data_IF_965160486084
#
_entry.id   IF_965160486084
#
_cell.length_a   1.000
_cell.length_b   1.000
_cell.length_c   1.000
_cell.angle_alpha   90.00
_cell.angle_beta   90.00
_cell.angle_gamma   90.00
#
_symmetry.space_group_name_H-M   'P 1'
#
loop_
_entity.id
_entity.type
_entity.pdbx_description
1 polymer ?
#
# COMPACT_ATOMS: atom_id res chain seq x y z
N UNK A 1 -6.59 -5.69 15.77
CA UNK A 1 -7.01 -4.78 14.58
C UNK A 1 -7.96 -4.89 13.53
N UNK A 2 -8.50 -5.00 13.11
CA UNK A 2 -9.20 -5.58 11.64
C UNK A 2 -8.53 -5.98 10.81
N UNK A 3 -8.72 -6.84 9.50
CA UNK A 3 -7.65 -7.52 8.52
C UNK A 3 -8.40 -6.10 7.45
N UNK A 4 -7.76 -5.30 6.87
CA UNK A 4 -8.01 -4.34 6.01
C UNK A 4 -8.81 -5.44 4.62
N UNK A 5 -9.46 -4.43 3.95
CA UNK A 5 -9.61 -4.97 2.29
C UNK A 5 -8.71 -4.16 1.43
N UNK A 6 -8.27 -4.68 0.77
CA UNK A 6 -7.40 -4.26 -0.82
C UNK A 6 -7.57 -2.64 -0.93
N UNK A 7 -9.14 -2.05 -0.79
CA UNK A 7 -9.58 -0.66 -0.66
C UNK A 7 -9.21 0.23 0.03
N UNK A 8 -9.15 -0.28 1.41
CA UNK A 8 -8.65 0.25 2.54
C UNK A 8 -7.49 0.22 2.65
N UNK A 9 -6.45 -0.43 2.25
CA UNK A 9 -5.13 -0.70 2.61
C UNK A 9 -4.83 0.61 1.45
N UNK A 10 -5.21 0.48 0.11
CA UNK A 10 -4.77 1.69 -0.41
C UNK A 10 -5.19 3.28 -0.27
N UNK A 11 -6.37 2.86 0.56
CA UNK A 11 -6.47 4.24 0.84
C UNK A 11 -5.70 4.99 2.21
N UNK A 12 -5.13 3.76 2.79
CA UNK A 12 -3.90 4.46 4.00
C UNK A 12 -2.99 4.29 3.35
N UNK A 13 -2.45 3.67 2.51
CA UNK A 13 -1.17 3.98 1.40
C UNK A 13 -1.15 5.37 0.85
N UNK A 14 -2.15 6.04 0.47
CA UNK A 14 -2.09 6.96 -0.12
C UNK A 14 -2.20 8.60 0.48
N UNK A 15 -3.47 7.99 1.86
CA UNK A 15 -3.14 9.35 3.27
C UNK A 15 -1.92 9.42 3.87
N UNK A 16 -1.57 7.94 4.26
CA UNK A 16 -0.26 8.12 5.31
C UNK A 16 0.84 9.29 4.46
N UNK A 17 1.16 8.63 2.72
CA UNK A 17 2.34 8.99 2.20
C UNK A 17 1.77 10.58 2.05
N UNK A 18 0.90 11.09 1.52
CA UNK A 18 0.20 12.47 1.52
C UNK A 18 0.65 13.64 2.92
N UNK A 19 0.08 12.99 4.08
CA UNK A 19 0.53 12.98 5.54
C UNK A 19 2.42 13.61 5.59
N UNK A 20 2.84 12.45 5.02
CA UNK A 20 4.06 12.03 5.36
C UNK A 20 4.89 13.57 4.69
N UNK A 21 4.96 13.68 3.03
CA UNK A 21 5.13 14.44 2.69
C UNK A 21 4.52 15.97 2.26
N UNK A 22 3.39 16.18 3.09
CA UNK A 22 3.10 17.41 2.99
C UNK A 22 2.25 17.65 1.41
N UNK A 23 1.58 16.44 1.04
CA UNK A 23 1.54 17.09 -0.35
C UNK A 23 -0.34 16.30 -0.40
N UNK A 24 -0.92 16.55 -1.72
CA UNK A 24 -2.62 16.08 -1.81
C UNK A 24 -2.66 14.82 -2.31
N UNK A 25 -3.49 13.82 -1.55
CA UNK A 25 -3.78 12.93 -1.93
C UNK A 25 -4.33 12.58 -3.82
N UNK A 26 -4.57 13.47 -3.77
CA UNK A 26 -4.44 13.26 -5.56
C UNK A 26 -3.34 13.09 -6.29
N UNK A 27 -2.47 13.20 -6.14
CA UNK A 27 -1.17 13.09 -6.53
C UNK A 27 -0.57 11.48 -6.86
N UNK A 28 -0.74 10.98 -5.13
CA UNK A 28 -0.35 10.07 -4.49
C UNK A 28 -1.55 8.44 -5.33
N UNK A 29 -2.46 9.00 -5.37
CA UNK A 29 -3.88 8.37 -6.25
C UNK A 29 -3.64 7.84 -7.13
N UNK A 30 -2.42 8.81 -8.31
CA UNK A 30 -2.19 8.06 -9.69
C UNK A 30 -0.86 7.42 -9.86
N UNK A 31 -0.48 7.46 -8.44
CA UNK A 31 1.18 6.75 -8.33
C UNK A 31 0.62 5.25 -7.30
N UNK A 32 -0.10 4.91 -7.11
CA UNK A 32 -0.56 3.91 -6.29
C UNK A 32 -1.62 3.03 -7.16
N UNK A 33 -1.15 2.19 -7.83
CA UNK A 33 -1.99 0.98 -8.31
C UNK A 33 -2.90 0.14 -7.65
N UNK A 34 -3.71 -0.56 -7.76
CA UNK A 34 -4.49 -2.12 -7.30
C UNK A 34 -3.60 -2.81 -6.21
N UNK A 35 -4.31 -2.40 -5.32
CA UNK A 35 -3.71 -3.73 -4.15
C UNK A 35 -4.26 -5.22 -4.52
N UNK A 36 -3.25 -5.74 -4.97
CA UNK A 36 -3.46 -7.71 -5.32
C UNK A 36 -3.27 -7.90 -3.90
N UNK A 37 -4.42 -8.95 -4.15
CA UNK A 37 -4.50 -10.29 -2.88
C UNK A 37 -3.59 -11.13 -3.31
N UNK A 38 -2.18 -12.07 -2.99
CA UNK A 38 -1.82 -12.62 -3.33
C UNK A 38 -2.07 -13.90 -2.60
N UNK A 39 -1.68 -15.20 -3.29
CA UNK A 39 -1.84 -16.62 -2.31
C UNK A 39 -0.86 -16.86 -0.97
N UNK A 40 -1.45 -16.93 0.40
CA UNK A 40 -0.48 -17.07 1.14
C UNK A 40 0.42 -17.90 1.50
N UNK A 41 -0.10 -19.41 0.59
CA UNK A 41 0.63 -20.67 0.42
C UNK A 41 2.08 -20.43 -0.40
N UNK A 42 2.15 -19.15 -1.18
CA UNK A 42 3.21 -18.48 -1.42
C UNK A 42 3.91 -17.53 -0.79
N UNK A 43 2.85 -16.71 -0.02
CA UNK A 43 3.04 -15.19 0.19
C UNK A 43 3.12 -15.32 1.96
N UNK A 44 3.66 -16.33 2.60
CA UNK A 44 3.29 -16.56 4.37
C UNK A 44 3.55 -15.33 4.89
N UNK A 45 4.87 -13.89 4.72
CA UNK A 45 5.16 -13.19 5.28
C UNK A 45 3.73 -11.41 4.99
N UNK A 46 3.39 -12.07 3.89
CA UNK A 46 2.54 -10.93 3.52
C UNK A 46 1.85 -11.07 2.58
N UNK A 47 0.29 -11.44 2.30
CA UNK A 47 -0.58 -11.93 1.28
C UNK A 47 -1.25 -11.09 0.26
N UNK A 48 -0.30 -9.55 0.45
CA UNK A 48 -0.41 -8.86 -0.92
C UNK A 48 0.68 -7.77 -1.13
N UNK A 49 0.12 -6.81 -2.11
CA UNK A 49 1.37 -6.41 -3.10
C UNK A 49 0.61 -4.78 -3.60
N UNK A 50 1.63 -3.80 -4.29
CA UNK A 50 0.64 -2.78 -5.05
C UNK A 50 1.65 -2.31 -5.96
N UNK A 51 0.75 -2.37 -7.22
CA UNK A 51 1.75 -1.38 -8.56
C UNK A 51 1.65 -0.53 -8.04
N UNK A 52 3.40 0.19 -8.31
CA UNK A 52 3.59 1.68 -8.39
C UNK A 52 4.15 1.77 -10.00
N UNK A 53 3.77 3.45 -9.92
CA UNK A 53 3.38 3.83 -11.42
C UNK A 53 4.42 5.19 -11.20
N UNK A 54 5.06 5.07 -9.74
CA UNK A 54 6.37 6.39 -9.92
C UNK A 54 7.50 5.98 -9.86
N UNK A 55 8.58 6.79 -10.40
CA UNK A 55 9.67 6.66 -10.87
C UNK A 55 10.75 7.22 -9.62
N UNK A 56 11.70 6.78 -9.47
CA UNK A 56 12.85 7.61 -8.61
C UNK A 56 12.02 7.67 -7.03
N UNK A 57 12.15 9.06 -6.50
CA UNK A 57 12.49 9.34 -5.46
C UNK A 57 10.90 8.89 -4.95
N UNK A 58 9.90 9.07 -5.66
CA UNK A 58 8.22 8.65 -5.52
C UNK A 58 8.13 7.26 -5.45
N UNK A 59 8.99 6.78 -5.95
CA UNK A 59 9.15 4.74 -6.21
C UNK A 59 9.49 4.65 -4.48
N UNK A 60 10.53 5.19 -3.78
CA UNK A 60 11.56 5.62 -3.43
C UNK A 60 10.20 5.45 -1.72
N UNK A 61 9.87 6.38 -1.97
CA UNK A 61 8.48 7.00 -0.82
C UNK A 61 7.42 5.92 -0.94
N UNK A 62 6.66 5.36 -1.85
CA UNK A 62 5.66 4.43 -1.58
C UNK A 62 6.65 2.85 -1.11
N UNK A 63 7.66 2.56 -1.44
CA UNK A 63 7.84 1.30 -0.82
C UNK A 63 8.46 1.67 0.71
N UNK A 64 8.71 2.40 1.10
CA UNK A 64 8.84 2.68 2.36
C UNK A 64 7.77 3.17 3.49
N UNK A 65 6.56 3.38 2.46
CA UNK A 65 4.85 3.33 2.82
C UNK A 65 4.68 1.79 3.32
N UNK A 66 4.71 1.18 1.73
CA UNK A 66 4.38 -0.15 2.35
C UNK A 66 5.11 -1.21 3.14
N UNK A 67 6.53 -0.91 3.69
CA UNK A 67 7.04 -2.11 4.19
C UNK A 67 6.54 -1.31 5.49
N UNK A 68 6.37 -0.41 6.05
CA UNK A 68 5.47 -0.02 7.46
C UNK A 68 4.70 -0.32 7.11
N UNK A 69 3.42 -0.45 6.46
CA UNK A 69 2.24 -0.91 6.74
C UNK A 69 2.06 -2.36 6.29
N UNK A 70 2.99 -3.03 5.90
CA UNK A 70 3.57 -4.90 5.91
C UNK A 70 3.50 -4.83 7.60
N UNK A 71 4.16 -4.39 7.80
CA UNK A 71 4.74 -4.79 9.30
C UNK A 71 3.78 -4.53 10.62
N UNK A 72 2.35 -3.47 10.34
CA UNK A 72 0.90 -3.54 10.97
C UNK A 72 0.00 -4.25 10.33
N UNK A 73 -0.29 -4.39 9.08
CA UNK A 73 -0.97 -5.07 8.13
C UNK A 73 -0.26 -6.08 7.45
N UNK A 74 0.09 -7.35 7.46
CA UNK A 74 0.57 -8.24 6.44
C UNK A 74 -0.35 -8.86 5.81
N UNK A 75 -1.66 -8.97 6.09
CA UNK A 75 -3.42 -9.46 5.64
C UNK A 75 -3.95 -8.49 5.43
N UNK A 76 -4.82 -8.83 4.39
CA UNK A 76 -5.41 -8.17 3.69
C UNK A 76 -6.53 -9.27 3.08
N UNK A 77 -7.79 -8.74 3.17
CA UNK A 77 -8.76 -9.85 2.88
C UNK A 77 -9.45 -9.55 1.61
N UNK A 78 -10.34 -10.37 1.09
CA UNK A 78 -11.53 -9.66 0.12
C UNK A 78 -12.76 -9.00 0.82
N UNK A 79 -13.43 -8.25 0.04
CA UNK A 79 -14.27 -7.52 0.13
C UNK A 79 -15.57 -8.28 0.80
#
# INVERSE_FOLDING_TARGET
MSTPTPTELRATLVTLIAGATETRTSRWDKLIGEVEILPIVFNPRSNWRVAVRGEGDDRDVIEKAVELLRGEHPYVRAE
#
